data_IF_277664032783
#
_entry.id   IF_277664032783
#
_cell.length_a   1.000
_cell.length_b   1.000
_cell.length_c   1.000
_cell.angle_alpha   90.00
_cell.angle_beta   90.00
_cell.angle_gamma   90.00
#
_symmetry.space_group_name_H-M   'P 1'
#
loop_
_entity.id
_entity.type
_entity.pdbx_description
1 polymer ?
#
# COMPACT_ATOMS: atom_id res chain seq x y z
N UNK A 1 13.59 18.87 -5.42
CA UNK A 1 12.20 19.27 -4.56
C UNK A 1 11.63 17.66 -4.15
N UNK A 2 11.66 18.06 -2.50
CA UNK A 2 11.04 16.53 -2.24
C UNK A 2 10.13 16.04 -2.34
N UNK A 3 9.42 14.64 -2.20
CA UNK A 3 8.10 14.44 -2.88
C UNK A 3 6.63 15.51 -2.05
N UNK A 4 7.29 15.66 -1.02
CA UNK A 4 5.98 16.42 -0.37
C UNK A 4 5.45 17.79 -0.76
N UNK A 5 6.46 17.99 -1.33
CA UNK A 5 5.94 19.27 -1.46
C UNK A 5 5.63 19.40 -2.99
N UNK A 6 5.54 18.18 -4.28
CA UNK A 6 5.20 17.66 -5.16
C UNK A 6 3.72 17.63 -5.19
N UNK A 7 3.27 16.59 -3.92
CA UNK A 7 2.17 16.55 -3.34
C UNK A 7 1.34 17.80 -2.94
N UNK A 8 2.06 18.68 -2.12
CA UNK A 8 1.17 20.09 -1.80
C UNK A 8 0.69 20.55 -3.15
N UNK A 9 1.73 20.67 -4.04
CA UNK A 9 1.81 21.53 -5.43
C UNK A 9 0.54 20.35 -6.28
N UNK A 10 -0.40 19.56 -6.44
CA UNK A 10 -1.07 18.87 -6.77
C UNK A 10 -2.27 18.85 -5.87
N UNK A 11 -2.44 18.98 -4.65
CA UNK A 11 -3.16 19.68 -4.38
C UNK A 11 -4.20 21.02 -4.34
N UNK A 12 -2.90 21.97 -3.83
CA UNK A 12 -3.23 23.62 -4.78
C UNK A 12 -3.84 23.56 -6.22
N UNK A 13 -2.74 23.02 -6.86
CA UNK A 13 -3.57 23.26 -8.04
C UNK A 13 -4.96 22.56 -8.43
N UNK A 14 -5.26 21.46 -8.00
CA UNK A 14 -6.64 21.03 -8.09
C UNK A 14 -7.65 21.50 -7.24
N UNK A 15 -7.45 22.60 -6.08
CA UNK A 15 -8.37 23.04 -5.44
C UNK A 15 -9.05 24.39 -6.25
N UNK A 16 -7.59 24.69 -7.04
CA UNK A 16 -7.92 26.34 -7.98
C UNK A 16 -8.38 25.76 -8.97
N UNK A 17 -8.70 24.19 -9.64
CA UNK A 17 -9.23 23.53 -11.05
C UNK A 17 -8.66 24.08 -11.75
N UNK A 18 -6.70 24.34 -11.57
CA UNK A 18 -5.83 24.42 -12.69
C UNK A 18 -5.41 23.68 -12.95
N UNK A 19 -5.95 22.68 -14.18
CA UNK A 19 -6.13 21.52 -14.84
C UNK A 19 -4.38 20.88 -15.68
N UNK A 20 -4.04 22.56 -15.91
CA UNK A 20 -2.65 22.30 -16.56
C UNK A 20 -1.67 21.93 -15.62
N UNK A 21 -1.25 23.00 -14.03
CA UNK A 21 -0.76 22.54 -13.19
C UNK A 21 -1.01 21.34 -12.59
N UNK A 22 -2.05 20.83 -12.62
CA UNK A 22 -2.10 19.92 -11.87
C UNK A 22 -1.73 18.38 -12.47
N UNK A 23 -2.09 18.67 -13.82
CA UNK A 23 -1.41 17.72 -14.71
C UNK A 23 -0.16 17.74 -14.32
N UNK A 24 0.70 18.13 -14.43
CA UNK A 24 2.49 18.47 -14.20
C UNK A 24 2.73 18.01 -13.11
N UNK A 25 2.22 18.56 -12.17
CA UNK A 25 2.81 17.91 -10.84
C UNK A 25 2.45 16.25 -10.26
N UNK A 26 1.14 15.90 -11.00
CA UNK A 26 0.64 14.52 -11.14
C UNK A 26 1.75 13.56 -12.11
N UNK A 27 2.00 13.86 -13.26
CA UNK A 27 2.97 13.15 -13.85
C UNK A 27 4.53 13.66 -13.26
N UNK A 28 4.99 14.28 -12.75
CA UNK A 28 6.00 14.19 -11.89
C UNK A 28 6.08 13.79 -10.35
N UNK A 29 4.81 13.49 -10.09
CA UNK A 29 4.97 12.74 -8.44
C UNK A 29 5.18 10.92 -9.31
N UNK A 30 4.42 10.86 -10.36
CA UNK A 30 4.10 9.09 -10.87
C UNK A 30 5.25 9.04 -11.91
N UNK A 31 6.39 10.15 -12.06
CA UNK A 31 7.38 9.69 -13.10
C UNK A 31 6.92 9.37 -14.27
N UNK A 32 5.60 10.22 -15.09
CA UNK A 32 5.70 10.11 -16.49
C UNK A 32 5.54 11.06 -17.15
N UNK A 33 5.84 11.16 -18.61
CA UNK A 33 5.87 12.32 -19.59
C UNK A 33 5.09 11.90 -20.95
N UNK A 34 3.77 12.42 -20.98
CA UNK A 34 2.62 11.77 -22.00
C UNK A 34 3.59 11.78 -23.75
N UNK A 35 3.13 10.74 -24.04
CA UNK A 35 4.18 10.72 -25.47
C UNK A 35 2.93 10.96 -26.89
N UNK A 36 1.61 10.82 -26.37
CA UNK A 36 0.46 10.87 -27.17
C UNK A 36 -0.44 11.44 -26.60
N UNK A 37 -1.22 12.35 -27.47
CA UNK A 37 -2.41 13.61 -27.74
C UNK A 37 -3.15 13.14 -26.40
N UNK A 38 -3.87 13.99 -25.65
CA UNK A 38 -4.40 14.08 -24.39
C UNK A 38 -5.49 12.58 -24.42
N UNK A 39 -5.76 12.21 -23.39
CA UNK A 39 -6.87 11.32 -23.34
C UNK A 39 -8.25 12.06 -23.35
N UNK A 40 -8.89 11.38 -24.34
CA UNK A 40 -10.65 11.83 -24.39
C UNK A 40 -11.16 11.08 -22.85
N UNK A 41 -11.94 11.84 -22.53
CA UNK A 41 -12.56 11.47 -21.53
C UNK A 41 -13.25 9.85 -21.69
N UNK A 42 -12.95 8.90 -20.73
CA UNK A 42 -13.50 7.55 -20.64
C UNK A 42 -13.88 7.41 -19.02
N UNK A 43 -14.60 5.75 -19.30
CA UNK A 43 -15.27 5.48 -17.94
C UNK A 43 -13.82 5.13 -16.89
N UNK A 44 -14.38 5.87 -15.94
CA UNK A 44 -13.10 5.25 -14.69
C UNK A 44 -13.42 3.72 -14.64
N UNK A 45 -12.17 3.53 -14.45
CA UNK A 45 -12.55 1.95 -13.69
C UNK A 45 -13.01 1.78 -12.44
N UNK A 46 -13.51 0.30 -11.85
CA UNK A 46 -14.05 0.21 -10.99
C UNK A 46 -13.48 0.09 -9.60
N UNK A 47 -13.83 1.13 -8.79
CA UNK A 47 -12.70 1.28 -6.86
C UNK A 47 -13.83 0.22 -6.25
N UNK A 48 -11.97 -0.32 -5.98
CA UNK A 48 -12.27 -1.49 -4.69
C UNK A 48 -11.39 -1.07 -3.50
N UNK A 49 -11.47 -1.58 -2.56
CA UNK A 49 -10.74 -1.46 -1.73
C UNK A 49 -9.59 -2.11 -1.63
N UNK A 50 -8.62 -2.17 -1.99
CA UNK A 50 -7.36 -3.36 -1.90
C UNK A 50 -6.98 -3.53 -1.00
N UNK A 51 -5.99 -1.94 -0.31
CA UNK A 51 -5.36 -1.82 1.40
C UNK A 51 -6.25 -0.62 1.88
N UNK A 52 -7.00 -0.87 2.88
CA UNK A 52 -7.40 0.43 3.98
C UNK A 52 -7.06 0.34 4.93
N UNK A 53 -5.83 1.42 5.24
CA UNK A 53 -5.43 1.07 6.58
C UNK A 53 -5.73 1.59 7.65
N UNK A 54 -7.72 2.53 7.14
CA UNK A 54 -8.59 2.63 8.35
C UNK A 54 -9.70 1.69 8.26
N UNK A 55 -9.51 0.53 7.83
CA UNK A 55 -10.47 -1.04 8.30
C UNK A 55 -9.64 -1.54 8.46
N UNK A 56 -10.21 -2.68 9.70
CA UNK A 56 -9.40 -3.55 10.01
C UNK A 56 -8.97 -4.90 8.90
N UNK A 57 -8.00 -5.09 8.73
CA UNK A 57 -7.30 -6.22 7.61
C UNK A 57 -8.15 -7.36 8.56
N UNK A 58 -9.07 -8.21 7.57
CA UNK A 58 -10.03 -9.39 8.40
C UNK A 58 -8.85 -10.58 8.45
N UNK A 59 -7.74 -10.61 8.16
CA UNK A 59 -7.22 -11.40 8.41
C UNK A 59 -6.14 -11.46 9.66
N UNK A 60 -6.08 -10.52 10.30
CA UNK A 60 -5.35 -10.11 11.87
C UNK A 60 -5.99 -10.32 12.53
N UNK A 61 -7.87 -9.99 12.24
CA UNK A 61 -8.50 -10.48 13.56
C UNK A 61 -8.69 -11.78 13.82
N UNK A 62 -8.76 -12.77 12.28
CA UNK A 62 -9.24 -13.82 12.62
C UNK A 62 -7.46 -14.79 12.97
N UNK A 63 -6.32 -14.13 12.63
CA UNK A 63 -4.59 -14.64 13.15
C UNK A 63 -5.13 -14.33 15.06
N UNK A 64 -5.22 -13.13 15.03
CA UNK A 64 -5.72 -12.68 16.75
C UNK A 64 -6.08 -13.31 17.45
N UNK A 65 -7.87 -13.52 16.83
CA UNK A 65 -8.25 -14.88 17.89
C UNK A 65 -7.90 -16.29 17.87
N UNK A 66 -7.51 -16.77 16.15
CA UNK A 66 -7.19 -17.96 16.22
C UNK A 66 -5.65 -18.44 16.56
N UNK A 67 -4.98 -17.20 17.23
CA UNK A 67 -3.81 -17.49 18.16
C UNK A 67 -2.12 -17.30 17.59
N UNK A 68 -2.99 -17.44 15.67
CA UNK A 68 -1.55 -17.37 14.66
C UNK A 68 -0.61 -15.88 15.04
N UNK A 69 -1.42 -15.36 15.94
CA UNK A 69 -0.15 -13.63 15.98
C UNK A 69 -1.30 -13.53 17.51
N UNK A 70 -0.01 -12.69 18.13
CA UNK A 70 -0.23 -12.20 19.55
C UNK A 70 -0.83 -10.68 19.45
N UNK A 71 -0.75 -9.73 18.64
CA UNK A 71 -1.08 -8.66 18.61
C UNK A 71 -1.42 -8.35 17.46
N UNK A 72 -2.61 -7.44 16.91
CA UNK A 72 -3.54 -6.93 15.70
C UNK A 72 -2.72 -5.65 15.88
N UNK A 73 -2.16 -4.74 14.60
CA UNK A 73 -2.58 -3.18 14.71
C UNK A 73 -3.57 -2.51 13.74
N UNK A 74 -4.17 -2.06 13.71
CA UNK A 74 -5.32 -1.42 13.19
C UNK A 74 -4.61 0.44 13.28
N UNK A 75 -4.54 0.71 12.10
CA UNK A 75 -3.73 2.09 11.94
C UNK A 75 -4.77 3.33 11.24
N UNK A 76 -4.47 4.21 11.41
CA UNK A 76 -5.01 5.92 10.74
C UNK A 76 -6.31 6.31 10.37
N UNK A 77 -7.03 4.81 11.78
CA UNK A 77 -8.27 5.40 11.88
C UNK A 77 -9.31 6.51 12.36
N UNK A 78 -9.93 7.01 11.95
CA UNK A 78 -10.77 8.13 12.04
C UNK A 78 -10.60 8.03 13.57
N UNK A 79 -11.20 8.93 14.41
CA UNK A 79 -11.82 9.00 15.90
C UNK A 79 -12.87 7.77 16.25
N UNK A 80 -13.72 7.80 15.56
CA UNK A 80 -15.13 7.91 15.50
C UNK A 80 -15.06 5.85 15.04
N UNK A 81 -14.21 5.57 14.26
CA UNK A 81 -14.17 4.30 13.75
C UNK A 81 -12.94 3.51 14.91
N UNK A 82 -12.19 4.16 15.29
CA UNK A 82 -10.76 3.61 16.14
C UNK A 82 -11.52 3.61 17.54
N UNK A 83 -12.78 4.61 18.21
CA UNK A 83 -13.88 4.28 19.39
C UNK A 83 -14.56 2.80 19.28
N UNK A 84 -15.66 2.72 17.84
CA UNK A 84 -16.29 2.03 17.77
C UNK A 84 -15.49 0.23 17.46
N UNK A 85 -13.94 0.50 16.80
CA UNK A 85 -13.73 -0.72 16.74
C UNK A 85 -12.86 -1.32 18.49
N UNK A 86 -12.24 -0.23 19.26
CA UNK A 86 -12.17 -0.39 20.59
C UNK A 86 -12.95 -1.28 21.40
N UNK A 87 -14.13 -0.74 21.13
CA UNK A 87 -15.25 -1.00 21.91
C UNK A 87 -15.25 -2.95 21.50
N UNK A 88 -15.61 -3.02 20.12
CA UNK A 88 -15.97 -4.37 19.73
C UNK A 88 -14.95 -5.26 20.24
N UNK A 89 -13.49 -4.76 19.80
CA UNK A 89 -12.51 -5.39 20.36
C UNK A 89 -12.45 -6.08 21.87
N UNK A 90 -13.11 -5.21 22.70
CA UNK A 90 -12.69 -5.23 23.75
C UNK A 90 -14.12 -6.40 24.42
N UNK A 91 -15.04 -5.98 23.94
CA UNK A 91 -16.27 -6.81 23.84
C UNK A 91 -15.78 -8.41 23.67
N UNK A 92 -14.89 -8.53 23.03
CA UNK A 92 -14.38 -9.85 22.42
C UNK A 92 -13.39 -10.54 23.55
N UNK A 93 -13.07 -9.46 24.76
CA UNK A 93 -12.75 -10.11 25.69
C UNK A 93 -10.94 -9.78 25.39
N UNK A 94 -10.25 -8.91 24.14
CA UNK A 94 -9.58 -8.42 24.11
C UNK A 94 -8.97 -7.22 24.98
N UNK A 95 -7.42 -7.42 25.37
CA UNK A 95 -6.57 -6.64 26.37
C UNK A 95 -6.63 -4.95 24.78
N UNK A 96 -6.55 -4.02 24.77
CA UNK A 96 -6.69 -3.11 23.87
C UNK A 96 -6.52 -1.08 23.98
N UNK A 97 -5.48 -1.24 23.41
CA UNK A 97 -5.27 0.22 23.51
C UNK A 97 -5.21 1.14 22.01
N UNK A 98 -5.52 1.97 22.66
CA UNK A 98 -5.94 3.20 21.62
C UNK A 98 -4.99 4.05 21.34
N UNK A 99 -3.77 4.35 20.76
CA UNK A 99 -2.80 4.95 20.31
C UNK A 99 -3.51 6.83 19.30
N UNK A 100 -2.84 7.55 19.71
CA UNK A 100 -2.96 8.90 19.04
C UNK A 100 -3.46 9.94 19.86
N UNK A 101 -3.96 11.01 19.39
CA UNK A 101 -3.94 11.57 17.94
C UNK A 101 -2.76 11.73 17.44
N UNK A 102 -2.60 11.04 16.35
CA UNK A 102 -0.94 11.47 15.43
C UNK A 102 -1.42 11.82 14.11
N UNK A 103 -0.84 12.84 12.98
CA UNK A 103 -1.10 13.13 11.87
C UNK A 103 -0.23 11.95 10.93
N UNK A 104 -0.59 11.66 9.68
CA UNK A 104 0.24 10.88 8.53
C UNK A 104 0.87 12.08 7.67
N UNK A 105 1.81 12.52 7.30
CA UNK A 105 1.92 13.65 6.18
C UNK A 105 3.03 12.62 5.03
N UNK A 106 2.36 12.15 4.25
CA UNK A 106 2.97 11.32 3.07
C UNK A 106 3.71 10.05 3.49
N UNK A 107 3.35 9.02 3.97
CA UNK A 107 3.81 8.24 5.02
C UNK A 107 4.73 8.76 6.42
N UNK A 108 5.10 9.59 6.63
CA UNK A 108 5.55 10.16 7.76
C UNK A 108 4.55 10.39 8.88
N UNK A 109 4.56 9.61 9.88
CA UNK A 109 4.13 9.87 11.05
C UNK A 109 4.64 11.21 11.85
N UNK A 110 3.84 12.41 11.53
CA UNK A 110 4.19 13.73 12.56
C UNK A 110 3.29 13.52 13.69
N UNK A 111 4.02 13.09 14.93
CA UNK A 111 3.81 13.71 16.23
C UNK A 111 3.20 14.94 16.54
N UNK A 112 2.11 15.37 16.32
CA UNK A 112 1.06 16.39 16.41
C UNK A 112 1.68 17.30 17.46
N UNK A 113 2.38 18.06 17.22
CA UNK A 113 2.50 19.28 18.55
C UNK A 113 1.62 20.07 17.56
N UNK A 114 0.62 20.47 19.23
CA UNK A 114 -0.39 21.73 18.73
C UNK A 114 -0.52 22.92 17.89
N UNK A 115 -1.44 22.46 16.92
CA UNK A 115 -1.52 23.61 15.70
C UNK A 115 -2.02 23.04 14.88
N UNK A 116 -3.05 23.09 14.25
CA UNK A 116 -4.32 23.42 13.74
C UNK A 116 -4.44 22.07 12.28
N UNK A 117 -5.59 21.53 12.32
CA UNK A 117 -6.38 21.29 10.89
C UNK A 117 -5.97 19.74 9.96
N UNK A 118 -5.27 19.38 10.55
CA UNK A 118 -5.47 17.46 10.29
C UNK A 118 -6.42 16.71 11.18
N UNK A 119 -7.38 16.34 10.76
CA UNK A 119 -8.54 15.04 11.55
C UNK A 119 -7.66 13.84 11.86
N UNK A 120 -7.56 14.22 13.43
CA UNK A 120 -6.67 13.49 14.11
C UNK A 120 -6.67 11.70 14.03
N UNK A 121 -5.74 11.28 13.67
CA UNK A 121 -5.66 9.86 13.48
C UNK A 121 -5.36 9.26 14.44
N UNK A 122 -5.79 7.57 14.34
CA UNK A 122 -5.62 6.48 15.78
C UNK A 122 -5.04 5.15 15.57
N UNK A 123 -4.43 4.63 15.95
CA UNK A 123 -4.21 3.77 16.00
C UNK A 123 -4.55 2.72 17.06
N UNK A 124 -5.79 1.19 16.79
CA UNK A 124 -6.21 0.80 17.50
C UNK A 124 -5.37 -1.04 17.49
N UNK A 125 -4.89 -1.19 18.88
CA UNK A 125 -3.74 -2.36 18.99
C UNK A 125 -4.28 -3.12 20.01
N UNK A 126 -4.38 -4.53 19.61
CA UNK A 126 -5.41 -5.48 20.33
C UNK A 126 -4.51 -6.47 20.49
N UNK A 127 -4.00 -7.41 21.47
CA UNK A 127 -3.93 -8.52 22.44
C UNK A 127 -4.48 -9.46 23.22
N UNK A 128 -3.82 -10.52 23.28
CA UNK A 128 -4.35 -11.28 24.40
C UNK A 128 -3.31 -11.22 25.61
N UNK A 129 -3.86 -10.55 26.50
CA UNK A 129 -3.06 -10.05 27.43
C UNK A 129 -2.61 -8.83 27.32
N UNK A 130 -1.13 -8.45 27.96
CA UNK A 130 -0.95 -6.95 27.94
C UNK A 130 0.06 -6.57 26.76
N UNK A 131 -0.03 -7.72 26.05
CA UNK A 131 1.10 -7.30 25.16
C UNK A 131 0.49 -5.90 23.78
N UNK A 132 -0.36 -5.52 23.87
CA UNK A 132 -0.89 -3.83 23.23
C UNK A 132 -0.04 -2.96 23.76
N UNK A 133 -0.05 -3.22 25.55
CA UNK A 133 0.57 -1.89 25.95
C UNK A 133 2.01 -2.23 25.62
N UNK A 134 2.66 -2.76 26.15
CA UNK A 134 4.28 -3.22 25.60
C UNK A 134 4.28 -2.52 24.19
N UNK A 135 3.70 -3.26 23.06
CA UNK A 135 3.94 -2.57 21.78
C UNK A 135 4.03 -0.89 21.62
N UNK A 136 2.45 -0.56 21.87
CA UNK A 136 2.90 0.82 22.24
C UNK A 136 3.32 1.57 22.85
N UNK A 137 4.18 1.44 24.07
CA UNK A 137 5.62 1.67 24.36
C UNK A 137 7.35 1.99 23.65
N UNK A 138 6.96 0.70 22.92
CA UNK A 138 7.76 -0.21 21.92
C UNK A 138 8.24 0.65 20.88
N UNK A 139 6.72 1.30 20.24
CA UNK A 139 6.54 2.02 19.33
C UNK A 139 6.55 3.42 19.30
N UNK A 140 6.30 4.10 20.68
CA UNK A 140 6.54 5.39 20.81
C UNK A 140 8.15 5.44 21.40
N UNK A 141 9.02 4.49 21.20
CA UNK A 141 10.35 4.63 21.46
C UNK A 141 10.61 4.19 19.76
N UNK A 142 11.19 5.63 19.08
CA UNK A 142 11.81 5.62 18.14
C UNK A 142 13.21 5.59 17.38
N UNK A 143 13.47 4.80 18.56
CA UNK A 143 14.71 4.33 18.47
C UNK A 143 14.84 2.96 17.80
N UNK A 144 16.01 2.77 16.95
CA UNK A 144 16.32 1.45 16.18
C UNK A 144 16.40 0.14 17.43
N UNK A 145 16.39 0.17 18.90
CA UNK A 145 15.85 -0.61 19.79
C UNK A 145 14.32 -0.81 19.98
N UNK A 146 13.43 0.83 19.74
CA UNK A 146 12.41 0.59 19.89
C UNK A 146 11.14 -0.11 19.00
N UNK A 147 11.83 -0.01 17.37
CA UNK A 147 11.59 -0.50 16.06
C UNK A 147 11.83 -2.41 16.69
N UNK A 148 12.86 -2.77 16.89
CA UNK A 148 12.75 -4.20 17.24
C UNK A 148 12.26 -4.67 18.48
N UNK A 149 12.12 -3.81 19.40
CA UNK A 149 10.59 -4.78 20.17
C UNK A 149 9.69 -4.67 19.82
N UNK A 150 8.95 -3.47 19.01
CA UNK A 150 7.96 -3.58 18.15
C UNK A 150 7.81 -4.58 17.33
N UNK A 151 8.64 -4.57 16.45
CA UNK A 151 8.73 -5.66 15.53
C UNK A 151 8.83 -7.30 15.82
N UNK A 152 9.51 -7.53 17.24
CA UNK A 152 9.04 -8.50 18.07
C UNK A 152 7.89 -9.24 18.13
N UNK A 153 7.57 -8.28 18.70
CA UNK A 153 6.04 -7.77 19.85
C UNK A 153 4.89 -8.36 18.48
N UNK A 154 4.87 -7.70 17.22
CA UNK A 154 3.82 -8.13 16.61
C UNK A 154 4.69 -9.77 15.64
N UNK A 155 5.48 -10.14 16.01
CA UNK A 155 6.05 -11.61 15.76
C UNK A 155 6.85 -11.21 13.97
N UNK A 156 6.81 -10.33 13.59
CA UNK A 156 8.24 -9.92 12.47
C UNK A 156 9.10 -10.58 12.47
N UNK A 157 9.76 -11.16 11.58
CA UNK A 157 10.81 -12.03 11.14
C UNK A 157 12.00 -10.83 11.72
N UNK A 158 12.91 -11.01 12.01
CA UNK A 158 14.38 -10.40 13.05
C UNK A 158 15.11 -9.57 11.55
N UNK A 159 15.09 -10.49 10.20
CA UNK A 159 15.27 -9.74 9.00
C UNK A 159 14.92 -8.51 8.64
N UNK A 160 13.42 -8.86 8.39
CA UNK A 160 12.74 -8.31 7.90
C UNK A 160 12.88 -6.55 8.55
N UNK A 161 12.67 -6.69 10.24
CA UNK A 161 13.12 -5.50 11.16
C UNK A 161 14.35 -4.80 10.85
N UNK A 162 15.49 -5.84 10.56
CA UNK A 162 16.95 -5.00 10.62
C UNK A 162 16.91 -4.10 9.20
N UNK A 163 16.57 -4.45 7.97
CA UNK A 163 16.22 -4.06 6.35
C UNK A 163 15.52 -2.81 6.69
N UNK A 164 14.01 -3.29 7.62
CA UNK A 164 13.10 -1.82 7.59
C UNK A 164 14.04 -0.23 8.23
N UNK A 165 15.02 -1.08 9.79
CA UNK A 165 15.47 -0.05 10.24
C UNK A 165 16.93 0.80 9.32
N UNK A 166 17.29 -0.18 8.53
CA UNK A 166 18.46 0.39 7.77
C UNK A 166 17.84 1.00 6.48
N UNK A 167 16.62 0.90 6.02
CA UNK A 167 15.82 1.77 5.22
C UNK A 167 15.49 3.03 5.64
N UNK A 168 14.70 3.21 6.62
CA UNK A 168 14.66 4.13 7.26
C UNK A 168 15.82 5.30 7.68
N UNK A 169 16.85 4.91 7.82
CA UNK A 169 17.54 5.53 7.96
C UNK A 169 18.43 6.71 6.77
N UNK A 170 17.79 6.23 5.65
CA UNK A 170 18.30 6.58 4.29
C UNK A 170 17.79 8.14 3.60
N UNK A 171 18.54 8.53 3.13
CA UNK A 171 18.05 10.33 2.62
C UNK A 171 17.58 9.71 1.62
N UNK A 172 17.06 8.68 1.09
CA UNK A 172 15.84 8.34 0.48
C UNK A 172 14.43 8.37 1.01
N UNK A 173 14.38 7.84 1.84
CA UNK A 173 13.37 7.39 3.10
C UNK A 173 13.11 8.48 3.47
N UNK A 174 14.01 9.95 3.76
CA UNK A 174 13.54 11.27 3.97
C UNK A 174 12.81 12.20 3.06
N UNK A 175 13.25 11.53 1.96
CA UNK A 175 13.04 12.72 0.51
C UNK A 175 11.74 11.75 -0.57
N UNK A 176 10.89 10.57 -0.15
CA UNK A 176 10.68 9.41 -0.77
C UNK A 176 9.20 8.81 0.23
N UNK A 177 9.52 8.92 1.43
CA UNK A 177 8.61 8.35 2.30
C UNK A 177 8.89 6.92 2.40
N UNK A 178 9.16 6.76 3.94
CA UNK A 178 10.16 4.89 4.18
C UNK A 178 8.79 4.06 3.84
N UNK A 179 7.89 3.72 3.76
CA UNK A 179 7.13 2.99 2.98
C UNK A 179 7.31 2.26 1.29
N UNK A 180 7.21 3.65 0.64
CA UNK A 180 7.37 4.36 -0.83
C UNK A 180 9.19 3.14 -0.94
N UNK A 181 10.24 3.33 -0.06
CA UNK A 181 11.32 3.48 -0.70
C UNK A 181 11.58 1.83 -0.07
N UNK A 182 10.53 1.25 0.93
CA UNK A 182 10.79 -0.38 1.62
C UNK A 182 10.38 -0.99 0.68
N UNK A 183 9.11 -0.55 0.34
CA UNK A 183 8.33 -1.28 -1.24
C UNK A 183 9.39 -1.17 -2.00
N UNK A 184 9.87 -0.31 -2.94
CA UNK A 184 10.67 -0.57 -3.80
C UNK A 184 11.51 -1.36 -3.51
N UNK A 185 12.51 -1.28 -2.67
CA UNK A 185 13.55 -2.29 -2.30
C UNK A 185 13.16 -3.41 -2.07
N UNK A 186 12.11 -3.60 -2.12
CA UNK A 186 11.69 -5.52 -2.08
C UNK A 186 11.09 -5.95 -2.98
N UNK A 187 10.46 -4.58 -4.33
CA UNK A 187 10.03 -4.91 -6.05
C UNK A 187 11.61 -5.17 -6.21
N UNK A 188 12.15 -4.04 -6.31
CA UNK A 188 13.60 -4.44 -6.94
C UNK A 188 14.51 -5.41 -7.16
N UNK A 189 14.36 -5.98 -6.02
CA UNK A 189 14.91 -7.92 -5.59
C UNK A 189 14.20 -8.99 -6.29
N UNK A 190 13.04 -8.78 -7.25
CA UNK A 190 12.21 -9.69 -7.47
C UNK A 190 12.11 -9.93 -8.94
N UNK A 191 12.39 -11.27 -9.55
CA UNK A 191 11.64 -11.59 -11.04
C UNK A 191 10.42 -12.12 -10.69
N UNK A 192 10.29 -12.43 -9.75
CA UNK A 192 8.74 -13.15 -9.14
C UNK A 192 8.60 -13.11 -7.57
N UNK A 193 7.74 -12.77 -7.53
CA UNK A 193 7.00 -12.42 -5.74
C UNK A 193 6.12 -13.39 -5.82
N UNK A 194 6.56 -14.43 -4.77
CA UNK A 194 4.88 -15.14 -3.90
C UNK A 194 4.03 -14.57 -3.68
N UNK A 195 2.76 -14.96 -3.99
CA UNK A 195 1.68 -13.54 -3.84
C UNK A 195 1.13 -13.68 -2.37
N UNK A 196 1.64 -15.05 -1.52
CA UNK A 196 1.18 -15.15 0.36
C UNK A 196 2.13 -13.38 0.70
N UNK A 197 3.38 -13.03 -0.14
CA UNK A 197 4.16 -12.02 0.63
C UNK A 197 3.72 -10.54 -0.43
N UNK A 198 2.56 -10.39 -1.29
CA UNK A 198 1.85 -9.08 -2.20
C UNK A 198 1.46 -8.62 -0.87
N UNK A 199 2.18 -6.90 -0.81
CA UNK A 199 1.78 -6.14 0.84
C UNK A 199 0.57 -5.42 0.45
N UNK A 200 0.03 -5.28 -0.50
CA UNK A 200 -0.65 -4.29 -1.12
C UNK A 200 -2.25 -4.50 -1.34
N UNK A 201 -2.53 -5.57 -0.59
CA UNK A 201 -3.96 -5.45 -0.62
C UNK A 201 -4.74 -6.02 1.04
N UNK A 202 -5.90 -5.86 1.79
CA UNK A 202 -6.26 -5.61 2.86
C UNK A 202 -6.12 -7.45 3.52
N UNK A 203 -6.27 -8.29 2.50
CA UNK A 203 -6.05 -9.94 2.20
C UNK A 203 -5.05 -9.82 2.23
N UNK A 204 -3.71 -8.87 2.25
CA UNK A 204 -2.24 -9.89 2.77
C UNK A 204 -1.74 -10.03 3.91
N UNK A 205 -1.82 -11.25 3.93
CA UNK A 205 -1.26 -11.71 5.43
C UNK A 205 0.25 -10.85 6.00
N UNK A 206 1.18 -10.18 5.09
CA UNK A 206 2.05 -9.80 5.79
C UNK A 206 1.76 -8.14 5.37
N UNK A 207 1.73 -7.24 6.79
CA UNK A 207 1.77 -6.00 6.83
C UNK A 207 2.81 -4.49 7.32
N UNK A 208 4.32 -5.82 6.64
CA UNK A 208 5.89 -5.08 6.89
C UNK A 208 6.22 -5.64 5.77
N UNK A 209 7.01 -4.26 5.33
CA UNK A 209 7.67 -4.77 4.04
C UNK A 209 9.35 -5.68 4.43
N UNK A 210 8.69 -6.68 3.83
CA UNK A 210 9.57 -8.45 3.82
C UNK A 210 11.34 -7.60 3.26
N UNK A 211 12.20 -8.01 3.78
CA UNK A 211 13.82 -7.87 3.32
C UNK A 211 14.27 -8.28 1.74
N UNK A 212 13.49 -9.14 1.13
CA UNK A 212 13.64 -9.73 0.00
C UNK A 212 12.45 -10.43 -0.39
N UNK A 213 12.30 -10.70 -1.79
CA UNK A 213 10.94 -11.59 -2.57
C UNK A 213 10.99 -12.74 -2.20
N UNK A 214 11.92 -13.48 -1.74
CA UNK A 214 11.87 -14.89 -1.32
C UNK A 214 12.38 -15.57 -0.10
N UNK A 215 12.03 -14.16 0.92
CA UNK A 215 12.65 -14.18 2.60
C UNK A 215 11.45 -15.79 3.25
N UNK A 216 12.30 -16.37 3.71
CA UNK A 216 11.53 -17.66 4.15
C UNK A 216 11.18 -17.83 5.24
N UNK A 217 11.20 -16.84 6.21
CA UNK A 217 10.58 -16.47 7.55
C UNK A 217 9.62 -15.48 7.37
N UNK A 218 9.75 -14.55 6.07
CA UNK A 218 8.53 -14.39 6.12
C UNK A 218 7.12 -15.40 5.38
N UNK A 219 7.68 -16.17 4.72
CA UNK A 219 6.86 -16.69 4.04
C UNK A 219 6.46 -17.80 5.01
N UNK A 220 7.02 -18.13 6.11
CA UNK A 220 6.94 -19.04 6.79
C UNK A 220 5.64 -17.98 8.04
N UNK A 221 5.80 -16.62 8.24
CA UNK A 221 5.03 -15.88 8.73
C UNK A 221 3.57 -15.81 7.99
N UNK A 222 3.85 -15.92 6.76
CA UNK A 222 2.25 -15.48 5.88
C UNK A 222 1.68 -16.41 6.00
N UNK A 223 1.87 -17.62 5.97
CA UNK A 223 1.44 -19.02 5.62
C UNK A 223 0.98 -19.39 7.11
N UNK A 224 1.25 -19.00 8.05
CA UNK A 224 0.58 -18.88 9.40
C UNK A 224 -0.62 -18.26 9.82
N UNK A 225 -0.18 -17.35 9.01
CA UNK A 225 -1.58 -16.27 9.18
C UNK A 225 -2.58 -17.14 8.08
N UNK A 226 -2.07 -17.22 6.78
CA UNK A 226 -3.03 -17.66 5.61
C UNK A 226 -3.87 -19.28 6.26
N UNK A 227 -3.21 -19.91 7.17
CA UNK A 227 -3.44 -21.40 8.07
C UNK A 227 -4.57 -21.01 8.93
N UNK A 228 -5.15 -19.96 9.27
CA UNK A 228 -6.46 -19.46 10.24
C UNK A 228 -7.63 -19.95 9.22
N UNK A 229 -7.75 -19.66 7.83
CA UNK A 229 -8.81 -19.49 6.64
C UNK A 229 -9.19 -21.01 6.48
N UNK A 230 -10.41 -21.23 6.51
CA UNK A 230 -10.81 -22.27 5.28
C UNK A 230 -10.29 -22.32 3.93
N UNK A 231 -10.03 -23.52 3.69
CA UNK A 231 -9.98 -23.82 2.01
C UNK A 231 -10.60 -22.80 1.03
N UNK A 232 -11.77 -22.71 1.35
CA UNK A 232 -12.77 -21.81 0.44
C UNK A 232 -12.31 -20.15 0.86
N UNK A 233 -12.05 -19.68 1.83
CA UNK A 233 -11.36 -18.44 1.72
C UNK A 233 -10.03 -18.39 1.67
N UNK A 234 -9.26 -18.77 1.61
CA UNK A 234 -7.78 -18.95 1.58
C UNK A 234 -7.27 -18.93 -0.34
N UNK A 235 -8.49 -19.74 -1.11
CA UNK A 235 -8.54 -19.96 -2.22
C UNK A 235 -9.23 -18.25 -2.76
N UNK A 236 -10.23 -17.78 -2.36
CA UNK A 236 -10.46 -16.26 -2.73
C UNK A 236 -9.51 -15.45 -2.44
N UNK A 237 -8.39 -15.56 -0.98
CA UNK A 237 -7.17 -14.79 -1.13
C UNK A 237 -6.75 -14.84 -1.54
N UNK A 238 -5.70 -15.72 -2.43
CA UNK A 238 -4.89 -16.74 -3.22
C UNK A 238 -5.03 -16.03 -4.71
N UNK A 239 -6.32 -15.80 -4.84
CA UNK A 239 -6.87 -15.32 -5.96
C UNK A 239 -6.98 -13.84 -6.47
N UNK A 240 -7.12 -13.34 -4.89
CA UNK A 240 -7.14 -11.88 -4.76
C UNK A 240 -5.47 -10.98 -4.92
N UNK A 241 -4.80 -12.29 -4.46
CA UNK A 241 -3.21 -12.20 -3.98
C UNK A 241 -2.23 -12.19 -5.16
N UNK A 242 -2.46 -13.03 -5.93
CA UNK A 242 -2.32 -13.34 -7.42
C UNK A 242 -2.19 -12.28 -8.48
N UNK A 243 -3.61 -11.58 -8.59
CA UNK A 243 -3.88 -10.46 -9.14
C UNK A 243 -2.04 -9.55 -9.69
N UNK A 244 -1.73 -9.50 -10.84
CA UNK A 244 -0.98 -8.57 -11.68
C UNK A 244 -1.66 -6.87 -10.90
N UNK A 245 -0.71 -6.32 -10.63
CA UNK A 245 -0.68 -4.85 -10.70
C UNK A 245 -0.10 -3.63 -11.48
N UNK A 246 -0.71 -2.79 -11.32
CA UNK A 246 -0.06 -1.65 -11.94
C UNK A 246 0.41 -0.44 -10.99
N UNK A 247 1.66 -0.59 -10.29
CA UNK A 247 1.80 0.42 -9.48
C UNK A 247 2.62 1.23 -9.77
N UNK A 248 1.94 2.87 -9.30
CA UNK A 248 2.92 4.07 -9.88
C UNK A 248 3.22 4.74 -8.50
N UNK A 249 2.89 4.21 -7.76
CA UNK A 249 3.14 5.20 -6.23
C UNK A 249 2.55 4.42 -4.89
N UNK A 250 2.67 4.84 -4.04
CA UNK A 250 1.90 4.26 -2.78
C UNK A 250 0.94 5.56 -2.51
N UNK A 251 -0.52 5.30 -2.58
CA UNK A 251 -1.09 4.33 -2.55
C UNK A 251 -1.71 4.21 -4.03
N UNK A 252 -1.62 4.94 -5.24
CA UNK A 252 -1.83 5.19 -6.34
C UNK A 252 -1.40 3.50 -7.35
N UNK A 253 -2.66 2.48 -7.36
CA UNK A 253 -2.06 1.30 -7.78
C UNK A 253 -3.40 0.70 -8.49
N UNK A 254 -3.37 -0.16 -9.77
CA UNK A 254 -4.38 -0.79 -10.23
C UNK A 254 -4.27 -2.23 -10.05
N UNK A 255 -5.39 -3.26 -10.15
CA UNK A 255 -5.44 -4.84 -9.73
C UNK A 255 -5.95 -5.35 -11.12
N UNK A 256 -5.58 -6.02 -11.99
CA UNK A 256 -5.94 -6.82 -12.93
C UNK A 256 -6.26 -8.59 -12.75
N UNK A 257 -8.27 -8.13 -12.64
CA UNK A 257 -8.09 -9.66 -13.10
C UNK A 257 -8.14 -9.91 -14.94
N UNK A 258 -6.88 -10.76 -14.51
CA UNK A 258 -6.33 -10.81 -16.47
C UNK A 258 -5.16 -11.98 -16.01
N UNK A 259 -4.93 -11.93 -17.40
CA UNK A 259 -3.47 -12.92 -17.20
C UNK A 259 -2.16 -12.32 -17.85
N UNK A 260 -1.17 -12.66 -17.24
CA UNK A 260 0.16 -12.21 -17.24
C UNK A 260 0.71 -13.20 -18.18
N UNK A 261 1.36 -12.19 -19.12
CA UNK A 261 2.19 -12.88 -20.77
C UNK A 261 3.33 -13.48 -19.72
N UNK A 262 4.40 -13.75 -20.79
CA UNK A 262 5.69 -14.32 -20.77
C UNK A 262 6.29 -12.95 -20.93
N UNK A 263 6.43 -12.37 -21.41
CA UNK A 263 6.92 -10.56 -22.21
C UNK A 263 6.95 -9.92 -21.32
N UNK A 264 6.25 -10.35 -20.00
CA UNK A 264 5.76 -9.35 -18.89
C UNK A 264 4.42 -8.47 -19.37
N UNK A 265 3.70 -8.79 -20.47
CA UNK A 265 2.66 -7.69 -20.49
C UNK A 265 1.41 -8.15 -19.28
N UNK A 266 0.39 -7.82 -19.45
CA UNK A 266 -1.26 -8.30 -18.84
C UNK A 266 -2.32 -7.67 -19.56
N UNK A 267 -2.80 -8.86 -19.92
CA UNK A 267 -4.16 -8.61 -20.76
C UNK A 267 -5.07 -8.84 -19.83
N UNK A 268 -6.15 -8.07 -19.59
CA UNK A 268 -7.22 -8.22 -18.55
C UNK A 268 -8.72 -7.82 -18.95
N UNK A 269 -9.65 -8.23 -18.67
CA UNK A 269 -11.32 -7.75 -18.56
C UNK A 269 -11.57 -6.64 -17.53
N UNK A 270 -11.04 -6.93 -16.25
CA UNK A 270 -11.59 -6.05 -15.65
C UNK A 270 -10.18 -5.35 -14.71
N UNK A 271 -10.80 -3.93 -14.43
CA UNK A 271 -9.60 -3.47 -13.07
C UNK A 271 -9.85 -2.92 -12.46
N UNK A 272 -9.26 -2.83 -11.06
CA UNK A 272 -10.25 -2.21 -10.05
C UNK A 272 -8.67 -1.47 -9.47
N UNK A 273 -9.08 -0.18 -8.93
CA UNK A 273 -8.53 0.82 -8.22
C UNK A 273 -8.60 0.55 -7.15
N UNK A 274 -7.32 0.98 -6.15
CA UNK A 274 -7.14 0.86 -4.98
C UNK A 274 -7.64 2.19 -4.69
N UNK A 275 -8.32 2.32 -3.52
CA UNK A 275 -8.89 3.48 -2.93
C UNK A 275 -8.55 3.56 -1.66
N UNK A 276 -7.45 4.22 -1.38
CA UNK A 276 -6.41 4.60 -0.17
C UNK A 276 -6.96 5.69 0.86
N UNK A 277 -8.37 6.86 0.33
CA UNK A 277 -8.92 7.58 0.53
C UNK A 277 -7.87 8.77 1.13
N UNK A 278 -6.69 8.81 1.05
CA UNK A 278 -5.62 9.82 1.60
C UNK A 278 -5.02 10.70 0.76
N UNK A 279 -5.92 10.54 -0.86
CA UNK A 279 -4.81 11.67 -1.42
C UNK A 279 -6.18 11.97 -2.87
N UNK A 280 -7.37 12.72 -2.85
CA UNK A 280 -8.53 12.46 -3.62
C UNK A 280 -7.55 13.01 -4.89
N UNK A 281 -7.02 14.04 -5.12
CA UNK A 281 -6.40 14.73 -5.90
C UNK A 281 -5.48 13.92 -7.15
N UNK A 282 -4.50 13.10 -6.52
CA UNK A 282 -3.61 12.33 -6.94
C UNK A 282 -4.56 11.31 -7.74
N UNK A 283 -5.58 10.59 -7.03
CA UNK A 283 -6.35 9.34 -7.45
C UNK A 283 -7.26 9.71 -8.64
N UNK A 284 -7.70 11.00 -8.30
CA UNK A 284 -8.81 11.84 -9.54
C UNK A 284 -7.78 11.78 -10.75
N UNK A 285 -6.61 12.50 -10.83
CA UNK A 285 -5.47 12.19 -11.99
C UNK A 285 -5.03 11.32 -12.02
N UNK A 286 -4.94 10.04 -11.04
CA UNK A 286 -4.68 9.15 -11.54
C UNK A 286 -5.30 8.44 -12.71
N UNK A 287 -6.75 8.57 -12.41
CA UNK A 287 -7.92 8.16 -13.12
C UNK A 287 -8.54 8.94 -14.04
N UNK A 288 -7.86 9.70 -14.41
CA UNK A 288 -8.16 11.16 -15.71
C UNK A 288 -6.90 10.62 -16.53
N UNK A 289 -5.37 10.65 -15.98
CA UNK A 289 -4.77 10.23 -17.32
C UNK A 289 -3.94 8.64 -17.22
N UNK A 290 -4.48 7.86 -16.37
CA UNK A 290 -3.75 6.41 -16.75
C UNK A 290 -5.35 5.55 -16.61
N UNK A 291 -6.04 5.66 -15.56
CA UNK A 291 -7.17 5.13 -15.46
C UNK A 291 -8.24 5.19 -16.96
N UNK A 292 -8.19 5.90 -17.61
CA UNK A 292 -8.88 5.97 -19.09
C UNK A 292 -8.59 5.33 -19.97
N UNK A 293 -7.46 4.89 -19.87
CA UNK A 293 -6.64 4.24 -20.81
C UNK A 293 -7.04 2.53 -20.59
N UNK A 294 -7.39 2.29 -19.36
CA UNK A 294 -7.46 0.45 -18.46
C UNK A 294 -8.93 0.31 -18.86
N UNK A 295 -9.38 0.43 -20.31
CA UNK A 295 -10.32 0.23 -20.53
C UNK A 295 -10.52 -1.76 -21.03
N UNK A 296 -11.43 -2.66 -20.28
CA UNK A 296 -11.37 -4.06 -20.58
C UNK A 296 -11.27 -4.60 -22.00
N UNK A 297 -10.69 -5.91 -22.23
CA UNK A 297 -9.77 -6.29 -23.52
C UNK A 297 -8.36 -6.02 -23.37
N UNK A 298 -8.05 -4.65 -22.79
CA UNK A 298 -6.78 -3.70 -22.89
C UNK A 298 -5.76 -4.51 -22.17
N UNK A 299 -4.39 -4.39 -22.52
CA UNK A 299 -3.44 -5.05 -22.66
C UNK A 299 -2.32 -3.82 -21.79
N UNK A 300 -2.03 -4.06 -20.85
CA UNK A 300 -0.63 -2.89 -20.03
C UNK A 300 0.73 -3.68 -20.31
N UNK A 301 1.80 -2.71 -20.86
CA UNK A 301 2.81 -3.46 -20.83
C UNK A 301 3.68 -1.95 -20.44
N UNK A 302 4.72 -2.74 -19.79
CA UNK A 302 5.54 -1.82 -18.72
C UNK A 302 7.24 -2.27 -19.36
N UNK A 303 8.13 -1.27 -19.95
CA UNK A 303 9.78 -1.50 -19.75
C UNK A 303 10.29 -0.52 -19.01
N UNK A 304 11.85 -0.66 -19.01
CA UNK A 304 12.38 0.27 -18.58
C UNK A 304 12.43 2.35 -19.06
N UNK A 305 11.81 2.32 -19.70
CA UNK A 305 11.39 3.56 -20.50
C UNK A 305 10.25 4.10 -20.55
N UNK A 306 9.06 2.90 -21.08
CA UNK A 306 8.10 3.04 -21.41
C UNK A 306 6.59 2.33 -20.71
N UNK A 307 5.72 2.59 -20.36
CA UNK A 307 4.86 2.45 -19.90
C UNK A 307 3.33 2.65 -21.54
N UNK A 308 3.41 1.23 -21.78
CA UNK A 308 2.01 1.15 -22.53
C UNK A 308 1.02 0.44 -22.33
N UNK A 309 -0.43 1.23 -22.99
CA UNK A 309 -1.81 0.56 -22.99
C UNK A 309 -2.36 0.52 -24.14
N UNK A 310 -2.58 -1.03 -24.41
CA UNK A 310 -3.18 -1.13 -25.93
C UNK A 310 -4.70 -1.88 -25.91
N UNK A 311 -5.25 -0.63 -26.16
CA UNK A 311 -6.95 -1.02 -26.02
C UNK A 311 -7.39 -1.55 -27.83
N UNK A 312 -8.85 -1.94 -27.85
CA UNK A 312 -9.00 -2.35 -29.57
C UNK A 312 -8.39 -1.12 -30.28
N UNK A 313 -8.59 -0.09 -30.18
CA UNK A 313 -8.66 0.82 -31.32
C UNK A 313 -7.53 1.56 -30.91
N UNK A 314 -7.03 1.73 -30.18
CA UNK A 314 -6.02 3.01 -29.80
C UNK A 314 -4.85 2.31 -29.06
N UNK A 315 -3.39 2.61 -29.22
CA UNK A 315 -2.64 2.41 -27.89
C UNK A 315 -1.78 4.03 -26.93
N UNK A 316 -2.07 3.82 -25.98
CA UNK A 316 -1.29 4.83 -25.24
C UNK A 316 -0.27 5.01 -24.56
N UNK A 317 0.61 5.77 -24.84
CA UNK A 317 1.77 5.55 -24.55
C UNK A 317 2.32 6.79 -23.51
N UNK A 318 3.54 5.88 -22.27
CA UNK A 318 3.78 7.48 -21.57
C UNK A 318 5.47 6.66 -21.40
N UNK A 319 6.27 7.64 -21.64
CA UNK A 319 8.21 8.10 -21.34
C UNK A 319 7.97 8.03 -20.02
N UNK A 320 8.72 7.01 -19.19
CA UNK A 320 8.99 6.89 -17.91
C UNK A 320 10.68 7.75 -18.07
N UNK A 321 9.93 8.67 -16.42
CA UNK A 321 11.28 9.67 -16.55
C UNK A 321 11.60 9.61 -14.56
N UNK A 322 12.85 10.48 -14.41
CA UNK A 322 12.93 9.93 -13.11
C UNK A 322 12.14 11.07 -11.92
N UNK A 323 11.57 10.07 -11.18
CA UNK A 323 11.86 9.17 -10.69
C UNK A 323 11.33 7.99 -11.09
N UNK A 324 12.23 7.15 -11.93
CA UNK A 324 10.67 5.89 -12.63
C UNK A 324 10.55 5.29 -11.41
N UNK A 325 9.21 5.48 -11.07
CA UNK A 325 8.38 4.89 -10.20
C UNK A 325 7.25 3.86 -10.94
N UNK A 326 6.72 3.39 -11.85
CA UNK A 326 6.27 2.52 -12.33
C UNK A 326 6.46 0.90 -12.18
N UNK A 327 5.65 -0.15 -11.99
CA UNK A 327 5.90 -1.36 -11.46
C UNK A 327 4.69 -1.43 -12.08
N UNK A 328 5.06 -2.90 -13.01
CA UNK A 328 3.90 -3.90 -13.16
C UNK A 328 4.15 -5.44 -12.77
N UNK A 329 3.90 -5.43 -11.44
CA UNK A 329 4.40 -6.54 -10.38
C UNK A 329 3.36 -7.76 -10.49
N UNK A 330 4.04 -9.28 -10.88
CA UNK A 330 3.21 -10.19 -10.97
C UNK A 330 3.78 -11.12 -9.84
N UNK A 331 3.19 -12.31 -9.42
CA UNK A 331 3.17 -12.62 -8.49
C UNK A 331 2.57 -14.01 -8.65
N UNK A 332 3.49 -15.51 -8.31
CA UNK A 332 3.98 -16.48 -8.60
C UNK A 332 3.86 -17.46 -7.54
N UNK A 333 2.81 -18.96 -7.72
CA UNK A 333 3.09 -19.89 -6.68
C UNK A 333 4.62 -20.04 -5.73
N UNK A 334 4.25 -20.26 -5.16
CA UNK A 334 5.78 -20.50 -3.53
C UNK A 334 6.46 -21.83 -3.28
#
# INVERSE_FOLDING_TARGET
MDLANRYDELQRAFERGDDAQASAAFHAIVGLHPTSDPLPPGPSPARTALLRHDQPRAIDLRALRAGARDIAKFEDLAFDDAVRLERRLREDGLAVVRSGPYARRYDVGLTVGGGASGSGRYDVVASRGDLAERFVEAERDRSAAGTRRAGALLGYPPCCVERFITIERTAAAEREGVNEVALRAFIDTADAIPWELNPLSQHAPVGFSVCRARCPEALAFARRLLAVLSDEERAVVRRVLMRPLLLMRLPLLWAFDGEAHADGSVRFDRVVVHDHGFHAALQAWGARTIGVALTAGSEVRLDDRTLIVVGAERSWQWRLVAPRVPRLLRFVES
#
